data_IF_866962198849
#
_entry.id   IF_866962198849
#
_cell.length_a   1.000
_cell.length_b   1.000
_cell.length_c   1.000
_cell.angle_alpha   90.00
_cell.angle_beta   90.00
_cell.angle_gamma   90.00
#
_symmetry.space_group_name_H-M   'P 1'
#
loop_
_entity.id
_entity.type
_entity.pdbx_description
1 polymer ?
#
# COMPACT_ATOMS: atom_id res chain seq x y z
N UNK A 1 18.25 -6.09 15.34
CA UNK A 1 16.88 -7.09 14.45
C UNK A 1 15.83 -6.16 13.82
N UNK A 2 15.49 -5.56 14.79
CA UNK A 2 14.44 -4.64 14.16
C UNK A 2 14.69 -3.84 13.51
N UNK A 3 15.40 -3.32 12.75
CA UNK A 3 15.88 -2.07 11.46
C UNK A 3 15.42 -2.78 10.30
N UNK A 4 15.31 -4.18 10.11
CA UNK A 4 15.12 -5.23 9.05
C UNK A 4 13.63 -5.63 9.05
N UNK A 5 12.74 -5.34 10.64
CA UNK A 5 11.65 -6.11 10.44
C UNK A 5 11.07 -5.36 9.36
N UNK A 6 10.77 -3.90 9.61
CA UNK A 6 9.96 -3.32 8.54
C UNK A 6 10.10 -3.72 6.85
N UNK A 7 11.05 -3.54 6.78
CA UNK A 7 11.43 -4.55 5.09
C UNK A 7 10.81 -5.43 4.60
N UNK A 8 11.23 -6.79 5.81
CA UNK A 8 10.81 -8.07 5.89
C UNK A 8 8.79 -7.91 5.79
N UNK A 9 8.29 -7.48 6.48
CA UNK A 9 6.75 -7.40 6.95
C UNK A 9 6.55 -6.74 5.43
N UNK A 10 6.95 -5.75 4.67
CA UNK A 10 6.93 -4.99 3.24
C UNK A 10 6.81 -6.40 2.13
N UNK A 11 8.01 -6.59 2.41
CA UNK A 11 8.36 -8.05 1.68
C UNK A 11 7.37 -8.99 1.64
N UNK A 12 7.34 -9.21 2.57
CA UNK A 12 6.15 -10.70 3.00
C UNK A 12 4.84 -10.09 2.47
N UNK A 13 4.22 -9.05 2.50
CA UNK A 13 3.06 -8.85 2.09
C UNK A 13 2.89 -8.49 0.72
N UNK A 14 3.91 -7.64 -0.10
CA UNK A 14 3.05 -7.03 -1.25
C UNK A 14 3.84 -8.36 -2.33
N UNK A 15 4.80 -9.41 -2.00
CA UNK A 15 5.47 -10.46 -2.30
C UNK A 15 4.38 -11.64 -2.16
N UNK A 16 3.97 -11.72 -1.63
CA UNK A 16 2.44 -12.29 -1.22
C UNK A 16 0.82 -11.74 -2.30
N UNK A 17 0.83 -10.54 -2.06
CA UNK A 17 0.30 -10.22 -3.32
C UNK A 17 0.16 -10.08 -4.49
N UNK A 18 1.41 -10.26 -4.74
CA UNK A 18 2.21 -9.81 -5.98
C UNK A 18 1.57 -11.82 -6.84
N UNK A 19 1.84 -12.74 -5.50
CA UNK A 19 1.72 -14.15 -5.68
C UNK A 19 0.13 -14.46 -5.90
N UNK A 20 -0.75 -13.87 -5.20
CA UNK A 20 -1.85 -14.08 -5.20
C UNK A 20 -2.47 -13.25 -6.65
N UNK A 21 -2.16 -12.49 -7.45
CA UNK A 21 -2.53 -12.58 -8.42
C UNK A 21 -2.32 -12.83 -9.23
N UNK A 22 -1.21 -13.80 -9.81
CA UNK A 22 -1.43 -14.75 -10.71
C UNK A 22 -2.23 -16.03 -10.37
N UNK A 23 -2.66 -16.44 -9.12
CA UNK A 23 -3.57 -17.56 -8.76
C UNK A 23 -4.92 -17.08 -8.60
N UNK A 24 -5.29 -15.69 -8.06
CA UNK A 24 -6.84 -15.50 -8.27
C UNK A 24 -7.52 -15.14 -9.35
N UNK A 25 -6.51 -14.16 -9.72
CA UNK A 25 -6.91 -12.75 -10.97
C UNK A 25 -7.07 -13.06 -12.55
N UNK A 26 -7.93 -12.96 -13.27
CA UNK A 26 -8.01 -13.28 -14.57
C UNK A 26 -7.14 -12.19 -15.01
N UNK A 27 -5.92 -12.71 -16.49
CA UNK A 27 -5.01 -12.57 -17.31
C UNK A 27 -5.68 -10.40 -17.88
N UNK A 28 -6.68 -10.24 -17.67
CA UNK A 28 -7.42 -8.87 -17.89
C UNK A 28 -7.13 -7.69 -16.95
N UNK A 29 -7.43 -7.88 -15.61
CA UNK A 29 -7.43 -7.18 -14.07
C UNK A 29 -5.64 -7.65 -13.64
N UNK A 30 -4.92 -8.71 -13.87
CA UNK A 30 -3.52 -8.47 -13.28
C UNK A 30 -2.78 -7.49 -13.40
N UNK A 31 -3.00 -6.46 -14.72
CA UNK A 31 -2.33 -5.58 -15.30
C UNK A 31 -2.24 -4.65 -13.67
N UNK A 32 -3.79 -4.46 -13.83
CA UNK A 32 -4.21 -2.95 -12.71
C UNK A 32 -3.73 -3.59 -11.36
N UNK A 33 -4.05 -4.54 -11.14
CA UNK A 33 -3.83 -5.01 -9.47
C UNK A 33 -2.62 -5.08 -8.85
N UNK A 34 -1.26 -5.53 -10.20
CA UNK A 34 -0.22 -5.31 -9.97
C UNK A 34 0.60 -3.87 -10.14
N UNK A 35 -0.07 -3.07 -10.90
CA UNK A 35 0.10 -1.63 -10.66
C UNK A 35 0.00 -0.97 -9.28
N UNK A 36 -1.72 -1.17 -9.06
CA UNK A 36 -1.85 -1.30 -7.13
C UNK A 36 -0.68 -1.59 -6.24
N UNK A 37 -0.70 -2.40 -6.43
CA UNK A 37 0.41 -3.61 -5.18
C UNK A 37 1.97 -2.80 -5.39
N UNK A 38 2.26 -2.33 -6.58
CA UNK A 38 3.71 -1.64 -7.06
C UNK A 38 3.40 -0.20 -6.15
N UNK A 39 2.42 0.50 -6.57
CA UNK A 39 2.10 1.97 -5.44
C UNK A 39 2.20 1.83 -4.78
N UNK A 40 1.28 1.04 -4.18
CA UNK A 40 1.28 0.69 -2.05
C UNK A 40 2.60 0.38 -1.95
N UNK A 41 3.44 -0.72 -2.51
CA UNK A 41 4.95 -0.87 -2.20
C UNK A 41 6.22 0.56 -1.94
N UNK A 42 5.59 1.01 -3.07
CA UNK A 42 6.40 2.36 -3.13
C UNK A 42 6.24 3.01 -2.07
N UNK A 43 4.45 3.39 -1.44
CA UNK A 43 4.50 4.35 -0.40
C UNK A 43 4.62 3.76 0.55
N UNK A 44 5.04 2.46 0.98
CA UNK A 44 5.03 1.92 1.99
C UNK A 44 7.02 1.66 2.67
N UNK A 45 7.54 1.44 1.34
CA UNK A 45 8.94 1.70 1.18
C UNK A 45 8.86 3.48 1.73
N UNK A 46 8.34 4.48 1.33
CA UNK A 46 8.59 5.73 2.10
C UNK A 46 8.53 6.12 2.93
N UNK A 47 7.49 5.06 3.79
CA UNK A 47 6.98 5.57 4.64
C UNK A 47 8.03 4.95 5.98
N UNK A 48 8.32 3.65 5.53
CA UNK A 48 9.65 2.99 6.32
C UNK A 48 10.37 3.43 6.12
N UNK A 49 11.25 4.40 5.05
CA UNK A 49 12.32 5.32 5.17
C UNK A 49 12.08 6.66 5.85
N UNK A 50 10.88 6.94 5.86
CA UNK A 50 10.87 8.36 6.81
C UNK A 50 10.63 7.85 8.47
N UNK A 51 10.27 6.79 8.55
CA UNK A 51 10.07 6.62 10.37
C UNK A 51 11.58 6.78 10.87
N UNK A 52 12.28 5.73 10.03
CA UNK A 52 13.69 5.94 10.47
C UNK A 52 14.40 7.39 10.20
N UNK A 53 14.19 8.78 9.78
CA UNK A 53 15.15 9.66 10.16
C UNK A 53 13.84 11.00 10.77
N UNK A 54 12.41 10.37 10.58
CA UNK A 54 11.65 11.76 11.57
C UNK A 54 10.36 11.10 11.75
N UNK A 55 10.20 10.42 13.53
CA UNK A 55 8.81 10.05 13.78
C UNK A 55 7.57 10.62 13.53
N UNK A 56 7.93 11.96 13.52
CA UNK A 56 6.58 13.44 13.29
C UNK A 56 5.93 13.12 12.10
N UNK A 57 7.13 13.24 11.17
CA UNK A 57 6.29 12.99 10.02
C UNK A 57 6.02 11.92 9.59
N UNK A 58 6.85 10.55 9.87
CA UNK A 58 5.87 9.42 9.44
C UNK A 58 4.94 9.16 9.89
N UNK A 59 4.47 10.12 11.00
CA UNK A 59 3.04 10.04 11.87
C UNK A 59 2.03 10.33 10.81
N UNK A 60 2.80 12.11 10.67
CA UNK A 60 1.64 12.77 10.17
C UNK A 60 1.51 11.85 8.50
N UNK A 61 2.00 11.52 8.01
CA UNK A 61 1.81 10.79 6.39
C UNK A 61 0.95 9.93 6.92
N UNK A 62 1.22 9.00 7.65
CA UNK A 62 0.39 7.79 7.86
C UNK A 62 -1.28 8.39 8.32
N UNK A 63 -1.29 9.22 9.37
CA UNK A 63 -2.33 9.93 9.67
C UNK A 63 -3.32 10.51 8.33
N UNK A 64 -2.78 11.47 7.44
CA UNK A 64 -3.25 11.96 6.14
C UNK A 64 -3.46 10.88 5.23
N UNK A 65 -2.63 9.95 5.22
CA UNK A 65 -3.00 8.46 4.06
C UNK A 65 -4.30 8.03 4.65
N UNK A 66 -4.46 7.52 6.08
CA UNK A 66 -5.96 7.18 6.49
C UNK A 66 -6.44 7.95 6.04
N UNK A 67 -6.26 9.13 6.92
CA UNK A 67 -7.77 9.76 6.36
C UNK A 67 -8.37 9.82 4.88
N UNK A 68 -7.18 9.88 3.89
CA UNK A 68 -7.38 10.24 2.57
C UNK A 68 -8.12 8.80 1.95
N UNK A 69 -7.52 7.73 2.26
CA UNK A 69 -8.06 6.37 2.36
C UNK A 69 -9.48 6.11 2.85
N UNK A 70 -10.27 6.27 4.08
CA UNK A 70 -11.31 6.54 4.82
C UNK A 70 -12.16 7.31 3.66
N UNK A 71 -11.84 8.77 3.00
CA UNK A 71 -12.43 9.64 2.18
C UNK A 71 -12.51 8.69 1.02
N UNK A 72 -11.76 8.46 0.51
CA UNK A 72 -12.15 7.91 -0.52
C UNK A 72 -12.93 6.45 -0.82
N UNK A 73 -13.16 5.65 0.39
CA UNK A 73 -13.28 4.37 0.09
C UNK A 73 -14.81 4.82 0.60
N UNK A 74 -15.40 6.02 1.44
CA UNK A 74 -16.56 6.17 1.65
C UNK A 74 -17.15 7.14 0.54
N UNK A 75 -16.32 8.03 -0.25
CA UNK A 75 -16.84 8.85 -1.65
C UNK A 75 -16.87 8.47 -2.89
N UNK A 76 -16.12 6.83 -3.17
CA UNK A 76 -15.72 6.23 -4.17
C UNK A 76 -17.16 5.97 -4.37
N UNK A 77 -18.06 5.18 -4.07
CA UNK A 77 -19.56 4.76 -4.70
C UNK A 77 -19.81 6.01 -4.87
N UNK A 78 -20.33 6.60 -4.91
CA UNK A 78 -20.45 8.15 -5.29
C UNK A 78 -19.95 8.97 -6.31
N UNK A 79 -19.06 8.30 -6.61
CA UNK A 79 -18.30 9.17 -7.82
C UNK A 79 -17.94 8.18 -8.76
N UNK A 80 -17.44 6.78 -8.80
CA UNK A 80 -17.76 5.70 -9.59
C UNK A 80 -19.12 4.52 -9.53
N UNK A 81 -20.01 5.12 -8.46
CA UNK A 81 -21.29 3.93 -8.69
C UNK A 81 -21.98 3.91 -10.13
N UNK A 82 -21.87 2.75 -10.83
CA UNK A 82 -22.21 2.01 -11.73
C UNK A 82 -23.55 1.01 -10.89
#
# INVERSE_FOLDING_TARGET
MEKKLFWWIGAFIFGGLAVQVFIQLEPSDRVEALISIFVGAVLYSGLVLMHRRNKKIWLMSTGVLSAAAIVMIFVSPHLFGH
#
